data_IF_104112325586
#
_entry.id   IF_104112325586
#
_cell.length_a   1.000
_cell.length_b   1.000
_cell.length_c   1.000
_cell.angle_alpha   90.00
_cell.angle_beta   90.00
_cell.angle_gamma   90.00
#
_symmetry.space_group_name_H-M   'P 1'
#
loop_
_entity.id
_entity.type
_entity.pdbx_description
1 polymer ?
#
# COMPACT_ATOMS: atom_id res chain seq x y z
N UNK A 1 3.56 -22.89 -3.00
CA UNK A 1 3.07 -22.92 -2.37
C UNK A 1 2.01 -23.88 -1.88
N UNK A 2 1.73 -23.52 -0.40
CA UNK A 2 0.71 -24.54 -0.05
C UNK A 2 -1.01 -24.27 0.11
N UNK A 3 -2.00 -24.70 0.33
CA UNK A 3 -3.20 -24.36 -0.15
C UNK A 3 -3.62 -23.34 1.21
N UNK A 4 -2.90 -23.69 2.54
CA UNK A 4 -2.69 -22.78 3.81
C UNK A 4 -2.22 -21.36 3.11
N UNK A 5 -0.85 -21.03 2.71
CA UNK A 5 -0.38 -19.87 1.89
C UNK A 5 -1.10 -19.40 0.69
N UNK A 6 -2.00 -20.16 0.08
CA UNK A 6 -3.08 -19.61 -0.93
C UNK A 6 -4.02 -18.54 0.18
N UNK A 7 -4.99 -19.59 1.14
CA UNK A 7 -5.82 -19.18 2.21
C UNK A 7 -5.51 -17.87 2.52
N UNK A 8 -4.09 -17.89 3.15
CA UNK A 8 -3.35 -16.28 3.88
C UNK A 8 -3.18 -15.33 2.99
N UNK A 9 -2.93 -15.51 1.51
CA UNK A 9 -2.43 -14.50 0.60
C UNK A 9 -3.69 -13.89 -0.10
N UNK A 10 -4.57 -14.65 -0.02
CA UNK A 10 -6.30 -14.39 -0.71
C UNK A 10 -6.97 -13.33 1.01
N UNK A 11 -6.52 -13.87 2.12
CA UNK A 11 -6.99 -13.04 3.15
C UNK A 11 -6.41 -11.67 3.56
N UNK A 12 -5.07 -11.30 3.37
CA UNK A 12 -4.39 -10.61 3.52
C UNK A 12 -4.23 -9.76 2.47
N UNK A 13 -5.05 -9.79 1.02
CA UNK A 13 -4.89 -9.33 -0.33
C UNK A 13 -6.19 -8.69 -0.39
N UNK A 14 -7.14 -9.21 0.58
CA UNK A 14 -8.82 -9.32 0.32
C UNK A 14 -9.20 -7.57 0.16
N UNK A 15 -9.73 -6.61 -0.52
CA UNK A 15 -10.03 -5.43 -0.68
C UNK A 15 -10.81 -5.20 0.59
N UNK A 16 -12.07 -6.35 1.47
CA UNK A 16 -12.56 -6.29 2.41
C UNK A 16 -11.80 -6.63 3.49
N UNK A 17 -10.42 -6.54 3.71
CA UNK A 17 -9.70 -6.69 5.03
C UNK A 17 -9.93 -5.17 5.68
N UNK A 18 -10.23 -5.69 6.83
CA UNK A 18 -10.84 -4.46 7.88
C UNK A 18 -9.80 -3.29 8.33
N UNK A 19 -8.70 -3.13 7.71
CA UNK A 19 -7.44 -1.94 7.57
C UNK A 19 -8.00 -0.44 7.20
N UNK A 20 -9.02 -0.34 7.55
CA UNK A 20 -9.58 1.27 6.52
C UNK A 20 -9.44 1.51 5.38
N UNK A 21 -8.83 0.39 4.28
CA UNK A 21 -8.25 1.15 2.97
C UNK A 21 -9.47 2.05 2.29
N UNK A 22 -10.80 1.68 2.34
CA UNK A 22 -12.03 2.15 2.19
C UNK A 22 -12.38 3.46 1.87
N UNK A 23 -11.60 4.22 2.80
CA UNK A 23 -11.76 5.24 3.18
C UNK A 23 -10.92 6.63 2.80
N UNK A 24 -10.11 6.14 1.33
CA UNK A 24 -9.07 6.66 0.60
C UNK A 24 -9.24 6.36 -0.67
N UNK A 25 -8.50 7.44 -1.38
CA UNK A 25 -8.67 7.45 -3.07
C UNK A 25 -7.60 7.53 -3.67
N UNK A 26 -5.86 7.52 -2.73
CA UNK A 26 -4.88 7.67 -3.51
C UNK A 26 -4.74 8.81 -4.40
N UNK A 27 -5.32 10.19 -3.71
CA UNK A 27 -5.31 11.19 -4.46
C UNK A 27 -6.39 11.23 -5.98
N UNK A 28 -7.47 10.33 -5.97
CA UNK A 28 -7.87 10.31 -7.32
C UNK A 28 -9.34 11.81 -7.02
N UNK A 29 -9.47 11.40 -6.19
CA UNK A 29 -10.73 12.69 -5.85
C UNK A 29 -9.92 13.55 -6.35
N UNK A 30 -9.19 14.83 -5.73
CA UNK A 30 -8.82 15.61 -6.65
C UNK A 30 -8.22 15.42 -7.94
N UNK A 31 -8.32 14.51 -8.66
CA UNK A 31 -7.49 14.21 -9.98
C UNK A 31 -8.53 14.28 -10.59
N UNK A 32 -10.01 13.67 -10.30
CA UNK A 32 -11.08 13.96 -10.76
C UNK A 32 -11.53 15.54 -10.25
N UNK A 33 -11.72 15.74 -9.57
CA UNK A 33 -12.13 17.36 -9.09
C UNK A 33 -11.08 18.59 -10.26
N UNK A 34 -10.15 17.89 -10.91
CA UNK A 34 -9.27 18.96 -11.32
C UNK A 34 -8.93 18.39 -12.75
N UNK A 35 -10.09 17.83 -13.47
CA UNK A 35 -10.56 16.88 -14.68
C UNK A 35 -9.25 16.35 -15.35
N UNK A 36 -8.50 16.26 -14.32
CA UNK A 36 -6.97 14.97 -14.66
C UNK A 36 -7.33 13.44 -15.36
N UNK A 37 -8.68 13.49 -14.32
CA UNK A 37 -9.51 11.91 -14.77
C UNK A 37 -10.55 12.14 -14.63
N UNK A 38 -10.95 11.77 -15.79
CA UNK A 38 -12.51 12.03 -16.05
C UNK A 38 -13.48 11.19 -17.18
N UNK A 39 -12.50 9.71 -17.29
CA UNK A 39 -13.23 8.51 -18.19
C UNK A 39 -12.08 7.56 -17.89
N UNK A 40 -12.31 6.07 -18.34
CA UNK A 40 -11.89 4.75 -18.18
C UNK A 40 -10.06 4.90 -18.51
N UNK A 41 -10.23 5.55 -19.75
CA UNK A 41 -8.89 5.47 -20.55
C UNK A 41 -8.07 6.66 -19.29
N UNK A 42 -8.21 7.53 -18.94
CA UNK A 42 -7.63 8.67 -17.66
C UNK A 42 -7.44 7.89 -16.62
N UNK A 43 -8.53 6.92 -15.88
CA UNK A 43 -8.19 6.24 -15.13
C UNK A 43 -6.89 5.01 -14.79
N UNK A 44 -7.24 4.44 -16.25
CA UNK A 44 -6.20 3.51 -16.27
C UNK A 44 -4.35 4.28 -16.26
N UNK A 45 -4.08 5.11 -16.62
CA UNK A 45 -3.70 6.10 -16.75
C UNK A 45 -2.87 6.20 -15.44
N UNK A 46 -3.94 7.17 -14.83
CA UNK A 46 -3.54 7.30 -13.51
C UNK A 46 -3.40 6.03 -12.36
N UNK A 47 -4.30 5.17 -12.26
CA UNK A 47 -3.80 3.93 -11.45
C UNK A 47 -2.24 3.39 -11.77
N UNK A 48 -1.89 3.58 -13.15
CA UNK A 48 -0.58 2.95 -13.67
C UNK A 48 0.43 3.84 -12.79
N UNK A 49 0.38 5.18 -12.59
CA UNK A 49 1.33 6.31 -12.23
C UNK A 49 1.44 5.73 -11.07
N UNK A 50 0.01 5.96 -9.96
CA UNK A 50 0.02 5.23 -8.56
C UNK A 50 0.63 3.92 -8.12
N UNK A 51 0.58 3.11 -9.43
CA UNK A 51 1.16 1.57 -9.00
C UNK A 51 2.58 2.14 -9.06
N UNK A 52 3.14 2.49 -9.83
CA UNK A 52 4.76 3.05 -10.46
C UNK A 52 5.68 3.96 -8.98
N UNK A 53 4.75 4.60 -8.35
CA UNK A 53 4.85 5.24 -7.53
C UNK A 53 4.92 4.60 -6.32
N UNK A 54 3.38 3.61 -5.36
CA UNK A 54 3.90 2.74 -5.11
C UNK A 54 4.89 1.66 -4.94
N UNK A 55 5.05 1.33 -6.20
CA UNK A 55 6.49 -0.20 -6.51
C UNK A 55 7.74 0.73 -6.12
N UNK A 56 8.26 2.29 -6.17
CA UNK A 56 9.19 2.64 -6.10
C UNK A 56 9.51 3.23 -4.19
N UNK A 57 8.29 3.04 -3.75
CA UNK A 57 8.39 3.54 -2.39
C UNK A 57 8.26 2.62 -1.51
N UNK A 58 6.92 2.24 -1.53
CA UNK A 58 5.71 1.20 -0.56
C UNK A 58 6.16 -0.15 -1.09
N UNK A 59 6.68 -0.59 -2.39
CA UNK A 59 6.92 -1.93 -2.62
C UNK A 59 8.35 -2.17 -2.03
N UNK A 60 9.45 -1.08 -2.50
CA UNK A 60 10.60 -1.43 -2.02
C UNK A 60 10.48 -1.63 -0.21
N UNK A 61 9.92 -0.61 0.20
CA UNK A 61 9.85 -0.76 2.02
C UNK A 61 8.95 -2.62 1.98
N UNK A 62 8.70 -2.87 2.09
CA UNK A 62 7.79 -3.88 2.11
C UNK A 62 8.80 -4.86 1.84
N UNK A 63 9.19 -4.99 0.41
CA UNK A 63 10.26 -6.26 0.62
C UNK A 63 11.43 -5.97 1.22
N UNK A 64 12.27 -4.94 1.17
CA UNK A 64 13.28 -5.09 2.21
C UNK A 64 12.76 -4.64 4.09
N UNK A 65 11.83 -5.49 4.42
CA UNK A 65 10.81 -5.25 6.05
C UNK A 65 10.58 -6.83 6.03
N UNK A 66 10.55 -7.61 4.92
CA UNK A 66 10.37 -8.93 5.10
C UNK A 66 11.87 -9.57 4.88
N UNK A 67 12.51 -8.87 4.27
CA UNK A 67 14.12 -9.02 3.96
C UNK A 67 15.01 -8.97 5.72
N UNK A 68 14.54 -8.05 6.39
CA UNK A 68 14.64 -7.99 7.62
C UNK A 68 14.10 -9.09 8.58
N UNK A 69 12.90 -9.02 8.38
CA UNK A 69 11.68 -10.33 9.10
C UNK A 69 12.47 -11.81 9.11
N UNK A 70 12.82 -11.99 7.88
CA UNK A 70 13.83 -13.68 7.54
C UNK A 70 15.28 -13.51 8.38
N UNK A 71 16.27 -11.85 8.61
CA UNK A 71 17.00 -11.98 8.90
C UNK A 71 17.28 -11.77 10.83
N UNK A 72 15.70 -11.73 11.35
CA UNK A 72 15.48 -11.21 12.38
C UNK A 72 16.23 -9.76 13.37
N UNK A 73 16.29 -9.48 12.12
CA UNK A 73 16.83 -7.90 12.10
C UNK A 73 15.73 -6.61 12.64
N UNK A 74 15.54 -6.50 14.01
CA UNK A 74 14.44 -5.89 14.49
C UNK A 74 14.95 -4.14 14.24
N UNK A 75 16.19 -3.84 14.33
CA UNK A 75 16.88 -2.14 14.20
C UNK A 75 16.31 -1.93 12.79
N UNK A 76 16.70 -2.93 11.60
CA UNK A 76 16.41 -2.82 10.28
C UNK A 76 15.50 -2.13 10.08
N UNK A 77 13.99 -3.26 10.67
CA UNK A 77 12.57 -2.72 10.68
C UNK A 77 12.21 -1.83 11.10
N UNK A 78 12.67 -1.06 12.07
CA UNK A 78 11.95 0.41 12.89
C UNK A 78 12.96 1.13 12.16
N UNK A 79 13.82 0.92 11.38
CA UNK A 79 14.81 2.04 10.11
C UNK A 79 13.58 2.07 8.87
N UNK A 80 13.79 1.46 8.45
CA UNK A 80 12.63 1.08 7.35
C UNK A 80 11.28 2.06 7.42
N UNK A 81 10.75 1.83 8.53
CA UNK A 81 9.68 2.19 8.72
C UNK A 81 9.56 3.50 8.84
N UNK A 82 11.10 4.35 10.01
CA UNK A 82 10.79 5.47 10.20
C UNK A 82 11.50 6.12 8.69
N UNK A 83 11.65 5.69 7.97
CA UNK A 83 12.61 6.06 6.48
C UNK A 83 11.25 6.26 5.54
N UNK A 84 10.42 5.02 5.49
CA UNK A 84 8.86 5.24 4.63
C UNK A 84 8.52 6.45 5.11
N UNK A 85 8.33 6.52 6.13
CA UNK A 85 7.38 7.45 6.74
C UNK A 85 7.44 9.12 6.20
N UNK A 86 9.11 9.09 6.14
CA UNK A 86 9.57 11.16 5.74
C UNK A 86 9.56 11.07 4.61
N UNK A 87 9.75 9.45 3.52
CA UNK A 87 8.89 9.75 2.28
C UNK A 87 7.40 10.15 1.58
N UNK A 88 6.66 10.04 2.86
CA UNK A 88 5.28 10.62 2.50
C UNK A 88 5.09 11.77 3.36
N UNK A 89 4.62 12.81 2.40
CA UNK A 89 5.22 14.51 2.14
C UNK A 89 3.92 15.10 2.55
N UNK A 90 2.70 14.30 2.50
CA UNK A 90 1.26 14.53 2.82
C UNK A 90 1.21 14.15 4.71
N UNK A 91 0.44 15.01 5.04
CA UNK A 91 0.02 14.20 6.26
C UNK A 91 -1.29 12.99 6.64
N UNK A 92 -2.20 13.74 5.26
CA UNK A 92 -3.18 12.94 5.17
C UNK A 92 -2.28 11.13 4.69
N UNK A 93 -1.75 10.89 3.80
CA UNK A 93 -0.64 10.09 3.49
C UNK A 93 0.16 9.19 4.74
N UNK A 94 0.92 10.01 5.41
CA UNK A 94 1.22 9.68 6.96
C UNK A 94 0.22 8.81 7.65
N UNK A 95 -1.03 9.40 7.83
CA UNK A 95 -2.12 9.27 8.71
C UNK A 95 -2.55 7.76 8.17
N UNK A 96 -2.91 8.03 6.66
CA UNK A 96 -3.13 6.53 5.62
C UNK A 96 -2.35 5.50 6.03
N UNK A 97 -1.20 5.52 5.77
CA UNK A 97 -0.04 4.71 6.08
C UNK A 97 0.05 3.83 7.93
N UNK A 98 0.21 4.79 8.98
CA UNK A 98 0.22 4.63 10.15
C UNK A 98 -1.20 4.34 10.14
N UNK A 99 -2.64 4.60 9.89
CA UNK A 99 -3.87 3.57 10.67
C UNK A 99 -4.23 2.87 9.96
N UNK A 100 -3.55 2.05 8.70
CA UNK A 100 -3.83 0.92 7.94
C UNK A 100 -2.51 0.00 8.53
N UNK A 101 -1.64 0.62 8.89
CA UNK A 101 -0.11 -0.30 9.63
C UNK A 101 -0.59 -0.93 11.23
N UNK A 102 -1.04 -0.05 11.69
CA UNK A 102 -1.94 -0.16 13.10
C UNK A 102 -2.52 -1.19 13.22
N UNK A 103 -4.15 -1.11 12.67
CA UNK A 103 -5.16 -2.14 12.03
C UNK A 103 -4.41 -3.61 11.80
N UNK A 104 -3.69 -3.36 10.69
CA UNK A 104 -3.22 -5.26 10.57
C UNK A 104 -2.26 -5.47 11.38
N UNK A 105 -1.45 -4.90 12.28
CA UNK A 105 -0.72 -5.47 12.96
C UNK A 105 -1.63 -6.11 14.37
N UNK A 106 -2.31 -4.82 14.76
CA UNK A 106 -3.76 -5.73 15.38
C UNK A 106 -4.35 -6.84 14.85
N UNK A 107 -4.86 -7.08 14.10
CA UNK A 107 -5.29 -7.99 13.26
C UNK A 107 -4.37 -8.97 13.49
N UNK A 108 -3.37 -9.28 12.31
CA UNK A 108 -2.05 -10.35 12.54
C UNK A 108 -1.42 -10.80 14.03
N UNK A 109 -1.70 -10.43 14.82
CA UNK A 109 -1.49 -10.24 16.36
C UNK A 109 -1.91 -11.33 17.14
N UNK A 110 -3.78 -10.93 16.21
CA UNK A 110 -4.55 -11.68 17.20
C UNK A 110 -5.16 -13.15 16.14
N UNK A 111 -4.30 -13.24 14.99
CA UNK A 111 -4.63 -14.29 14.07
C UNK A 111 -3.49 -15.60 14.01
N UNK A 112 -2.22 -14.68 14.22
CA UNK A 112 -0.50 -15.77 14.22
C UNK A 112 -0.42 -15.64 15.13
N UNK A 113 -0.43 -15.71 16.31
CA UNK A 113 0.73 -15.72 17.89
C UNK A 113 1.68 -15.70 17.93
N UNK A 114 2.29 -14.91 16.81
CA UNK A 114 3.79 -14.28 16.35
C UNK A 114 4.74 -13.72 17.54
N UNK A 115 5.83 -14.16 18.14
CA UNK A 115 6.14 -13.04 18.75
C UNK A 115 6.81 -11.70 18.39
N UNK A 116 7.19 -11.79 16.79
CA UNK A 116 7.59 -10.73 16.37
C UNK A 116 6.60 -9.28 16.03
N UNK A 117 5.45 -10.24 15.54
CA UNK A 117 4.19 -9.52 15.43
C UNK A 117 3.41 -8.62 17.02
N UNK A 118 3.56 -9.66 17.44
CA UNK A 118 3.09 -9.24 19.28
C UNK A 118 4.02 -7.96 19.80
N UNK A 119 5.09 -7.82 19.67
CA UNK A 119 5.88 -7.19 19.77
C UNK A 119 6.31 -5.61 18.78
N UNK A 120 6.14 -5.78 17.65
CA UNK A 120 5.46 -4.84 16.32
C UNK A 120 4.29 -4.54 16.89
N UNK A 121 3.22 -4.86 16.84
CA UNK A 121 1.95 -4.25 17.48
C UNK A 121 1.86 -3.73 18.74
N UNK A 122 2.77 -4.20 19.86
CA UNK A 122 3.14 -3.09 21.01
C UNK A 122 3.87 -1.97 20.86
N UNK A 123 4.80 -1.91 20.34
CA UNK A 123 6.59 -0.83 20.29
C UNK A 123 4.98 0.36 18.86
N UNK A 124 4.06 -0.02 18.02
CA UNK A 124 3.19 1.24 17.53
C UNK A 124 2.49 1.61 18.62
N UNK A 125 1.81 0.37 19.35
CA UNK A 125 0.45 1.04 20.68
C UNK A 125 1.51 2.02 21.29
N UNK A 126 2.82 1.85 21.75
CA UNK A 126 3.53 2.51 22.50
C UNK A 126 3.98 3.58 22.07
N UNK A 127 3.76 4.14 20.63
CA UNK A 127 4.36 5.36 20.18
C UNK A 127 6.16 5.12 19.44
N UNK A 128 6.52 3.97 19.69
CA UNK A 128 8.28 4.16 19.65
C UNK A 128 8.23 3.95 18.16
N UNK A 129 7.43 3.60 17.36
CA UNK A 129 7.45 3.38 15.86
C UNK A 129 6.20 3.70 15.08
N UNK A 130 6.47 4.22 14.08
CA UNK A 130 4.85 4.79 13.10
C UNK A 130 4.18 3.66 12.92
N UNK A 131 4.70 2.02 12.27
CA UNK A 131 4.26 1.38 11.87
C UNK A 131 3.02 1.30 10.45
N UNK A 132 3.96 1.66 9.72
CA UNK A 132 3.55 1.77 8.06
C UNK A 132 2.89 0.67 7.64
N UNK A 133 1.51 0.70 6.94
CA UNK A 133 1.13 -0.43 6.33
C UNK A 133 2.07 -1.63 5.26
N UNK A 134 2.86 -0.96 4.70
CA UNK A 134 4.28 -1.61 3.84
C UNK A 134 4.77 -2.35 4.88
N UNK A 135 5.41 -2.20 5.95
CA UNK A 135 6.69 -2.42 6.32
C UNK A 135 6.07 -3.76 7.71
N UNK A 136 4.50 -3.41 7.70
CA UNK A 136 4.00 -4.12 8.72
C UNK A 136 3.60 -5.46 8.13
N UNK A 137 2.99 -5.30 6.57
CA UNK A 137 2.54 -6.36 5.35
C UNK A 137 3.40 -7.08 5.09
N UNK A 138 4.99 -6.38 4.97
CA UNK A 138 6.45 -7.37 4.80
C UNK A 138 6.59 -8.26 6.02
N UNK A 139 6.61 -7.53 7.31
CA UNK A 139 6.62 -8.60 8.65
C UNK A 139 5.63 -9.78 8.23
N UNK A 140 4.71 -9.30 8.21
CA UNK A 140 2.90 -10.46 8.36
C UNK A 140 3.45 -11.64 7.23
N UNK A 141 3.86 -10.88 5.97
CA UNK A 141 4.15 -12.52 4.96
C UNK A 141 5.37 -12.87 4.79
N UNK A 142 6.49 -12.36 5.78
CA UNK A 142 8.03 -13.10 6.23
C UNK A 142 7.22 -14.32 6.97
N UNK A 143 6.33 -13.59 8.42
CA UNK A 143 5.80 -15.04 8.90
C UNK A 143 5.02 -15.60 8.65
N UNK A 144 3.92 -16.29 7.51
CA UNK A 144 3.38 -16.83 6.95
C UNK A 144 4.07 -17.14 5.69
N UNK A 145 5.36 -17.25 5.78
CA UNK A 145 5.71 -18.05 4.74
C UNK A 145 5.65 -17.85 3.23
N UNK A 146 5.34 -16.34 3.22
CA UNK A 146 4.69 -15.85 1.72
C UNK A 146 6.05 -14.73 0.77
N UNK A 147 6.44 -15.59 -0.62
CA UNK A 147 7.59 -14.69 -0.85
C UNK A 147 7.47 -13.41 -1.59
N UNK A 148 8.47 -12.99 -1.98
CA UNK A 148 8.50 -11.40 -2.10
C UNK A 148 7.45 -11.32 -3.45
N UNK A 149 6.92 -11.86 -4.68
CA UNK A 149 6.34 -11.64 -5.49
C UNK A 149 4.84 -11.61 -4.96
N UNK A 150 4.89 -12.64 -4.37
CA UNK A 150 3.70 -12.50 -3.36
C UNK A 150 3.08 -11.35 -2.68
N UNK A 151 3.94 -11.31 -1.58
CA UNK A 151 3.63 -9.71 -0.96
C UNK A 151 3.94 -8.56 -2.04
N UNK A 152 4.61 -8.47 -3.12
CA UNK A 152 4.16 -7.46 -3.78
C UNK A 152 3.30 -7.73 -4.72
N UNK A 153 2.66 -8.47 -5.06
CA UNK A 153 1.44 -8.40 -5.96
C UNK A 153 0.18 -8.23 -4.96
N UNK A 154 0.58 -8.72 -3.95
CA UNK A 154 -0.88 -8.49 -3.01
C UNK A 154 -0.69 -6.83 -2.62
N UNK A 155 0.57 -6.28 -2.38
CA UNK A 155 0.57 -4.99 -2.07
C UNK A 155 0.01 -3.96 -3.18
N UNK A 156 0.76 -4.15 -4.61
CA UNK A 156 -0.12 -3.24 -5.72
C UNK A 156 -1.22 -3.67 -5.73
N UNK A 157 -1.88 -4.96 -5.82
CA UNK A 157 -3.63 -5.56 -5.68
C UNK A 157 -4.05 -4.10 -4.97
N UNK A 158 -3.69 -4.36 -3.46
CA UNK A 158 -4.40 -3.12 -2.56
C UNK A 158 -4.14 -1.87 -3.26
N UNK A 159 -3.38 -1.61 -3.62
CA UNK A 159 -3.15 -0.03 -4.10
C UNK A 159 -4.22 0.05 -5.07
N UNK A 160 -4.01 -1.00 -6.40
CA UNK A 160 -4.78 -0.28 -7.50
C UNK A 160 -6.31 -0.87 -6.97
N UNK A 161 -6.80 -1.45 -6.32
CA UNK A 161 -8.27 -2.20 -5.53
C UNK A 161 -8.72 -0.77 -5.04
N UNK A 162 -8.19 -0.03 -4.03
CA UNK A 162 -8.41 0.85 -3.42
C UNK A 162 -8.81 2.09 -4.26
N UNK A 163 -8.33 2.27 -5.22
CA UNK A 163 -8.08 3.58 -5.86
C UNK A 163 -9.12 3.13 -7.07
N UNK A 164 -9.39 2.27 -7.42
CA UNK A 164 -10.46 1.57 -8.52
C UNK A 164 -11.82 1.52 -8.01
N UNK A 165 -11.93 1.22 -6.42
CA UNK A 165 -13.35 1.30 -5.83
C UNK A 165 -13.62 2.82 -5.37
N UNK A 166 -12.43 3.66 -5.11
CA UNK A 166 -12.71 4.85 -4.64
C UNK A 166 -13.22 5.79 -6.34
N UNK A 167 -13.25 5.43 -7.69
CA UNK A 167 -13.38 5.80 -9.05
C UNK A 167 -14.84 5.90 -8.90
N UNK A 168 -15.36 4.33 -8.55
CA UNK A 168 -16.44 3.91 -8.38
C UNK A 168 -17.60 4.55 -7.85
N UNK A 169 -16.95 5.91 -7.24
CA UNK A 169 -18.15 6.69 -6.30
C UNK A 169 -18.00 7.87 -6.69
N UNK A 170 -16.70 8.36 -7.42
CA UNK A 170 -16.01 9.79 -7.73
C UNK A 170 -16.15 9.76 -9.14
N UNK A 171 -16.35 8.93 -10.25
CA UNK A 171 -15.92 9.05 -11.26
C UNK A 171 -17.47 8.46 -12.15
N UNK A 172 -17.41 8.54 -13.25
CA UNK A 172 -18.52 7.81 -13.98
C UNK A 172 -18.04 6.51 -14.43
N UNK A 173 -17.84 5.54 -14.30
CA UNK A 173 -17.19 4.02 -14.39
C UNK A 173 -17.76 2.91 -14.17
N UNK A 174 -17.98 1.86 -15.04
CA UNK A 174 -18.49 0.68 -14.52
C UNK A 174 -17.65 0.20 -13.75
N UNK A 175 -18.16 -1.33 -12.97
CA UNK A 175 -17.45 -2.45 -12.60
C UNK A 175 -16.50 -3.39 -13.67
N UNK A 176 -17.52 -3.43 -14.86
CA UNK A 176 -17.22 -3.74 -15.91
C UNK A 176 -14.96 -2.71 -16.24
N UNK A 177 -15.24 -1.82 -16.19
CA UNK A 177 -14.17 -0.78 -16.39
C UNK A 177 -13.41 -1.37 -15.41
N UNK A 178 -13.41 -1.10 -14.25
CA UNK A 178 -12.32 -1.66 -12.98
C UNK A 178 -11.76 -2.82 -13.65
N UNK A 179 -12.99 -3.67 -13.91
CA UNK A 179 -11.93 -5.31 -14.00
C UNK A 179 -11.33 -5.10 -15.29
N UNK A 180 -11.47 -4.88 -16.08
CA UNK A 180 -9.99 -4.31 -17.67
C UNK A 180 -9.31 -3.63 -17.20
N UNK A 181 -9.17 -2.64 -16.28
CA UNK A 181 -8.10 -1.82 -15.84
C UNK A 181 -7.01 -2.77 -15.09
N UNK A 182 -7.54 -3.82 -14.46
CA UNK A 182 -7.11 -5.00 -13.26
C UNK A 182 -6.27 -5.78 -14.24
N UNK A 183 -7.31 -6.21 -15.11
CA UNK A 183 -6.29 -6.77 -15.71
C UNK A 183 -5.25 -6.61 -17.51
N UNK A 184 -5.54 -5.25 -17.44
CA UNK A 184 -4.23 -4.81 -18.25
C UNK A 184 -3.32 -3.96 -17.23
N UNK A 185 -3.30 -3.77 -15.80
CA UNK A 185 -2.31 -3.43 -15.35
C UNK A 185 -1.76 -4.21 -14.74
N UNK A 186 -2.08 -5.75 -14.69
CA UNK A 186 -1.47 -7.19 -14.16
C UNK A 186 -0.48 -7.39 -14.74
N UNK A 187 0.08 -6.91 -16.19
CA UNK A 187 1.45 -7.46 -16.91
C UNK A 187 2.36 -6.53 -16.23
N UNK A 188 1.62 -5.12 -15.91
CA UNK A 188 2.22 -3.70 -15.46
C UNK A 188 3.49 -4.23 -14.23
N UNK A 189 2.08 -4.98 -13.17
CA UNK A 189 2.67 -5.18 -12.06
C UNK A 189 3.72 -6.17 -11.84
N UNK A 190 3.98 -7.29 -12.87
CA UNK A 190 5.51 -7.75 -13.33
C UNK A 190 6.77 -7.66 -13.30
N UNK A 191 6.38 -6.29 -14.25
CA UNK A 191 7.47 -5.45 -14.92
C UNK A 191 8.10 -4.38 -13.94
N UNK A 192 7.27 -3.91 -12.97
CA UNK A 192 7.53 -3.24 -11.62
C UNK A 192 8.12 -4.44 -10.66
N UNK A 193 7.51 -5.47 -10.72
CA UNK A 193 8.47 -6.06 -9.68
C UNK A 193 10.02 -6.31 -10.55
N UNK A 194 10.10 -6.51 -11.19
CA UNK A 194 11.26 -7.03 -11.78
C UNK A 194 11.90 -5.66 -11.64
N UNK A 195 11.80 -4.11 -11.86
CA UNK A 195 12.17 -2.88 -11.43
C UNK A 195 13.18 -2.84 -9.94
N UNK A 196 12.29 -3.50 -9.12
CA UNK A 196 12.41 -3.09 -7.88
C UNK A 196 13.06 -4.23 -6.63
N UNK A 197 13.02 -5.15 -7.70
CA UNK A 197 12.80 -6.34 -6.32
C UNK A 197 14.32 -6.50 -6.10
N UNK A 198 15.40 -5.88 -6.22
CA UNK A 198 16.79 -6.05 -6.30
C UNK A 198 17.26 -5.11 -5.19
N UNK A 199 15.97 -3.82 -5.14
CA UNK A 199 16.51 -2.90 -4.57
C UNK A 199 16.45 -2.25 -3.20
N UNK A 200 17.10 -1.82 -2.28
CA UNK A 200 17.41 -1.74 -1.36
C UNK A 200 16.91 0.25 -0.89
N UNK A 201 16.34 -0.21 0.31
CA UNK A 201 15.80 1.41 1.24
C UNK A 201 16.28 2.63 1.30
N UNK A 202 17.67 2.18 0.94
CA UNK A 202 18.61 3.21 0.32
C UNK A 202 18.41 4.10 -1.12
N UNK A 203 17.46 2.99 -1.93
CA UNK A 203 17.05 3.48 -3.20
C UNK A 203 15.39 3.19 -3.64
N UNK A 204 14.90 3.91 -2.53
CA UNK A 204 13.77 4.50 -2.97
C UNK A 204 13.68 6.12 -3.46
N UNK A 205 12.71 5.73 -4.07
CA UNK A 205 12.65 7.08 -5.04
C UNK A 205 11.33 7.65 -5.26
N UNK A 206 10.56 8.91 -5.44
CA UNK A 206 9.27 9.55 -5.83
C UNK A 206 9.81 8.99 -7.36
N UNK A 207 8.12 8.47 -7.55
CA UNK A 207 8.62 8.58 -9.20
C UNK A 207 7.34 9.71 -9.57
N UNK A 208 6.26 9.55 -9.13
CA UNK A 208 5.43 10.66 -9.77
C UNK A 208 4.91 11.58 -8.52
N UNK A 209 5.52 13.02 -8.43
CA UNK A 209 5.81 14.01 -7.95
C UNK A 209 4.66 14.74 -8.02
N UNK A 210 3.21 14.63 -8.73
CA UNK A 210 2.09 15.13 -9.08
C UNK A 210 0.95 14.47 -8.28
N UNK A 211 1.49 13.41 -7.96
CA UNK A 211 0.52 12.72 -6.64
C UNK A 211 0.44 13.62 -5.50
N UNK A 212 1.94 14.09 -5.08
CA UNK A 212 1.97 14.75 -4.08
C UNK A 212 1.53 15.84 -3.80
N UNK A 213 1.15 16.56 -4.86
CA UNK A 213 0.44 17.92 -5.08
C UNK A 213 -0.85 17.68 -5.09
N UNK A 214 -1.65 16.71 -6.03
CA UNK A 214 -2.78 16.72 -6.00
C UNK A 214 -3.27 16.02 -4.40
N UNK A 215 -2.63 15.03 -3.35
CA UNK A 215 -2.83 15.18 -2.33
C UNK A 215 -2.44 16.12 -1.12
N UNK A 216 -1.42 17.32 -1.84
CA UNK A 216 -1.42 18.51 -0.71
C UNK A 216 -2.73 19.58 -1.50
N UNK A 217 -3.36 19.48 -2.42
CA UNK A 217 -4.27 20.15 -2.78
C UNK A 217 -5.65 19.53 -1.89
N UNK A 218 -5.76 18.14 -1.96
CA UNK A 218 -6.83 17.63 -1.33
C UNK A 218 -7.02 18.03 0.44
N UNK A 219 -5.75 17.93 1.20
CA UNK A 219 -5.73 18.55 2.68
C UNK A 219 -6.31 20.09 2.69
N UNK A 220 -6.08 20.94 1.66
CA UNK A 220 -7.13 22.55 1.68
C UNK A 220 -8.07 22.33 0.99
N UNK A 221 -8.91 20.87 0.57
CA UNK A 221 -10.40 21.19 -0.19
C UNK A 221 -11.25 21.14 0.95
N UNK A 222 -12.33 21.90 0.56
CA UNK A 222 -13.53 21.82 1.86
C UNK A 222 -14.53 20.93 1.99
N UNK A 223 -14.59 20.31 0.34
CA UNK A 223 -15.99 19.34 0.39
C UNK A 223 -15.01 17.93 -0.06
N UNK A 224 -15.05 16.87 0.71
CA UNK A 224 -13.95 15.92 0.64
C UNK A 224 -15.01 14.42 0.81
N UNK A 225 -15.34 13.46 -0.29
CA UNK A 225 -15.55 12.43 0.32
C UNK A 225 -14.73 11.29 0.89
N UNK A 226 -13.49 11.22 0.51
CA UNK A 226 -12.26 10.63 1.02
C UNK A 226 -11.57 11.46 2.43
N UNK A 227 -10.44 10.18 3.04
CA UNK A 227 -9.43 11.30 3.76
C UNK A 227 -8.50 11.62 2.98
N UNK A 228 -8.17 11.07 1.74
CA UNK A 228 -6.87 11.69 1.18
C UNK A 228 -7.25 11.20 -0.41
#
# INVERSE_FOLDING_TARGET
MTLTQIIHLLQFADSALPVGAFAFSNSLETAVEQRIVHDAATLCRFVDAVLRQSATTDGIAALTARRATLSADYEALCDIDARLLRCKLNEELRQMNCRMGRKLAELAAQTTENKLIVRWRDDIAARHIAGTYPVTQGILFAVEGLDESQLFAAQQYGVMTTTLNAALRCLRVTHYDTQRIITTLAKRIEELYEQVAELDIDQMYTFAPELDVLAALHERGTARMFMN
#
